data_IF_184451529751
#
_entry.id   IF_184451529751
#
_cell.length_a   1.000
_cell.length_b   1.000
_cell.length_c   1.000
_cell.angle_alpha   90.00
_cell.angle_beta   90.00
_cell.angle_gamma   90.00
#
_symmetry.space_group_name_H-M   'P 1'
#
loop_
_entity.id
_entity.type
_entity.pdbx_description
1 polymer ?
#
# COMPACT_ATOMS: atom_id res chain seq x y z
N UNK A 1 -2.64 -7.25 11.67
CA UNK A 1 -2.30 -5.94 10.75
C UNK A 1 -1.24 -4.95 11.14
N UNK A 2 0.14 -5.39 11.06
CA UNK A 2 0.96 -4.52 11.22
C UNK A 2 0.99 -3.46 10.42
N UNK A 3 0.88 -1.60 10.78
CA UNK A 3 0.71 -0.58 10.37
C UNK A 3 2.00 -0.23 9.63
N UNK A 4 2.46 0.30 8.36
CA UNK A 4 3.69 0.53 8.34
C UNK A 4 3.48 2.07 7.48
N UNK A 5 4.22 3.30 7.97
CA UNK A 5 4.49 4.58 7.60
C UNK A 5 5.84 4.87 6.71
N UNK A 6 5.42 5.47 5.77
CA UNK A 6 7.03 5.63 4.75
C UNK A 6 7.39 7.28 6.03
N UNK A 7 8.27 6.83 5.99
CA UNK A 7 9.16 7.88 6.13
C UNK A 7 9.31 9.58 5.49
N UNK A 8 9.50 9.38 4.44
CA UNK A 8 9.78 10.15 3.26
C UNK A 8 8.62 11.00 3.09
N UNK A 9 7.58 10.08 2.66
CA UNK A 9 6.02 11.07 1.84
C UNK A 9 4.86 10.87 3.40
N UNK A 10 4.61 10.39 3.93
CA UNK A 10 4.39 10.11 5.10
C UNK A 10 3.23 8.88 4.75
N UNK A 11 3.15 8.65 4.04
CA UNK A 11 2.62 7.31 3.07
C UNK A 11 2.13 6.47 4.33
N UNK A 12 0.71 5.73 4.56
CA UNK A 12 0.57 4.58 5.56
C UNK A 12 0.25 3.38 4.20
N UNK A 13 0.33 2.64 4.91
CA UNK A 13 -0.48 0.92 4.62
C UNK A 13 -0.04 0.36 5.50
N UNK A 14 -1.18 -1.03 5.47
CA UNK A 14 -1.63 -2.25 6.47
C UNK A 14 -1.38 -3.00 5.64
N UNK A 15 -0.55 -4.50 6.60
CA UNK A 15 -0.79 -5.42 5.15
C UNK A 15 -1.11 -6.77 6.57
N UNK A 16 -1.50 -7.98 6.22
CA UNK A 16 -1.40 -8.93 7.11
C UNK A 16 -0.51 -9.94 6.76
N UNK A 17 0.30 -9.78 5.43
CA UNK A 17 1.97 -10.69 5.68
C UNK A 17 2.47 -10.49 6.18
N UNK A 18 3.08 -12.08 6.50
CA UNK A 18 4.38 -12.12 7.48
C UNK A 18 5.49 -11.34 6.33
N UNK A 19 5.41 -10.86 5.31
CA UNK A 19 6.57 -9.91 4.50
C UNK A 19 6.80 -8.76 4.94
N UNK A 20 7.61 -8.18 5.30
CA UNK A 20 7.49 -6.68 5.26
C UNK A 20 7.82 -6.34 3.76
N UNK A 21 6.73 -4.98 3.98
CA UNK A 21 6.86 -4.17 2.36
C UNK A 21 8.18 -3.69 1.80
N UNK A 22 8.53 -3.65 0.87
CA UNK A 22 9.77 -3.85 0.69
C UNK A 22 10.26 -2.19 0.42
N UNK A 23 9.42 -1.04 0.27
CA UNK A 23 9.09 -0.15 -0.43
C UNK A 23 7.72 0.58 -0.04
N UNK A 24 7.83 1.86 0.19
CA UNK A 24 6.58 2.27 -0.32
C UNK A 24 5.97 2.66 -1.51
N UNK A 25 4.38 2.26 -1.63
CA UNK A 25 4.05 2.21 -2.90
C UNK A 25 3.88 3.88 -3.72
N UNK A 26 4.01 4.73 -2.72
CA UNK A 26 4.11 5.74 -3.83
C UNK A 26 5.54 6.57 -4.05
N UNK A 27 6.22 6.42 -3.26
CA UNK A 27 7.74 7.08 -3.01
C UNK A 27 8.62 6.05 -3.23
N UNK A 28 8.59 4.75 -3.31
CA UNK A 28 9.63 4.05 -2.72
C UNK A 28 10.54 4.48 -1.86
N UNK A 29 10.10 5.27 -0.46
CA UNK A 29 10.67 5.53 0.28
C UNK A 29 10.49 4.21 1.46
N UNK A 30 11.57 4.56 2.61
CA UNK A 30 11.83 3.34 3.72
C UNK A 30 9.92 3.38 4.25
N UNK A 31 9.76 2.45 4.13
CA UNK A 31 8.37 1.92 5.26
C UNK A 31 8.74 1.03 6.80
N UNK A 32 8.71 2.03 7.70
CA UNK A 32 8.55 1.99 9.05
C UNK A 32 7.26 1.22 10.12
N UNK A 33 7.31 0.41 10.78
CA UNK A 33 6.32 -0.32 11.63
C UNK A 33 5.48 0.97 12.30
N UNK A 34 4.44 1.01 12.30
CA UNK A 34 3.81 2.13 12.97
C UNK A 34 2.05 2.10 13.36
N UNK A 35 2.19 2.64 14.49
CA UNK A 35 0.61 2.44 14.47
C UNK A 35 -0.25 3.76 13.62
N UNK A 36 -0.62 2.47 12.96
CA UNK A 36 -1.65 3.29 11.59
C UNK A 36 -3.21 3.19 11.79
N UNK A 37 -3.88 3.98 11.98
CA UNK A 37 -5.32 4.50 12.16
C UNK A 37 -6.16 5.09 11.36
N UNK A 38 -7.10 4.61 10.86
CA UNK A 38 -8.04 5.36 9.78
C UNK A 38 -8.96 4.70 9.19
N UNK A 39 -9.68 5.09 7.64
CA UNK A 39 -10.00 3.92 7.01
C UNK A 39 -9.57 3.15 6.05
N UNK A 40 -9.49 1.71 5.34
CA UNK A 40 -8.61 1.66 4.74
C UNK A 40 -9.53 0.46 3.14
N UNK A 41 -8.41 0.69 2.60
CA UNK A 41 -9.42 0.16 1.05
C UNK A 41 -8.52 -0.97 1.31
N UNK A 42 -8.54 -2.07 0.35
CA UNK A 42 -7.98 -3.49 0.22
C UNK A 42 -7.76 -3.26 -1.08
N UNK A 43 -6.40 -3.56 -1.65
CA UNK A 43 -6.06 -3.95 -3.08
C UNK A 43 -4.93 -5.03 -3.22
N UNK A 44 -5.60 -6.05 -4.52
CA UNK A 44 -4.71 -7.20 -4.44
C UNK A 44 -3.69 -6.82 -5.48
N UNK A 45 -2.29 -7.07 -5.87
CA UNK A 45 -1.56 -6.84 -6.74
C UNK A 45 -1.41 -8.40 -7.56
N UNK A 46 -1.33 -7.63 -9.23
CA UNK A 46 -1.67 -8.90 -9.57
C UNK A 46 -0.60 -9.41 -9.92
N UNK A 47 0.12 -9.42 -9.96
CA UNK A 47 1.48 -9.62 -10.46
C UNK A 47 2.48 -10.85 -8.93
N UNK A 48 2.11 -10.45 -8.11
CA UNK A 48 2.82 -11.20 -7.10
C UNK A 48 1.26 -11.78 -6.23
N UNK A 49 0.00 -11.46 -6.60
CA UNK A 49 -0.98 -11.94 -6.11
C UNK A 49 -1.06 -11.67 -4.24
N UNK A 50 -0.08 -10.40 -3.72
CA UNK A 50 -0.53 -10.15 -2.68
C UNK A 50 -1.42 -9.13 -2.26
N UNK A 51 -2.34 -8.96 -1.22
CA UNK A 51 -3.14 -8.10 -0.64
C UNK A 51 -2.57 -7.22 0.21
N UNK A 52 -2.69 -5.83 0.55
CA UNK A 52 -2.75 -5.03 1.24
C UNK A 52 -3.43 -4.12 0.96
N UNK A 53 -3.77 -3.14 2.54
CA UNK A 53 -4.56 -1.95 2.95
C UNK A 53 -4.01 -1.26 2.64
N UNK A 54 -4.84 0.27 2.02
CA UNK A 54 -4.28 1.12 1.98
C UNK A 54 -5.08 2.52 2.26
N UNK A 55 -4.80 3.87 2.68
CA UNK A 55 -5.65 4.63 3.10
C UNK A 55 -7.11 4.91 2.32
N UNK A 56 -8.40 4.94 2.69
CA UNK A 56 -9.57 5.12 1.63
C UNK A 56 -9.27 6.71 1.24
N UNK A 57 -9.57 6.62 -0.05
CA UNK A 57 -9.96 8.23 -1.12
C UNK A 57 -8.11 8.14 -1.71
N UNK A 58 -7.50 7.39 -0.99
CA UNK A 58 -5.90 7.34 -1.74
C UNK A 58 -6.09 6.15 -3.13
N UNK A 59 -5.45 5.97 -3.61
CA UNK A 59 -4.59 5.14 -4.27
C UNK A 59 -3.23 4.43 -4.61
N UNK A 60 -2.98 3.38 -4.41
CA UNK A 60 -1.13 3.18 -3.96
C UNK A 60 -1.22 3.11 -5.88
N UNK A 61 -0.23 3.84 -5.79
CA UNK A 61 0.45 4.09 -7.43
C UNK A 61 1.20 2.44 -7.66
N UNK A 62 1.99 1.74 -6.70
CA UNK A 62 2.82 1.03 -6.98
C UNK A 62 2.76 -0.42 -5.83
N UNK A 63 2.51 -1.41 -6.10
CA UNK A 63 2.93 -2.73 -5.29
C UNK A 63 3.81 -2.17 -4.40
N UNK A 64 3.66 -1.99 -2.76
CA UNK A 64 4.75 -2.61 -1.77
C UNK A 64 6.66 -3.37 -1.99
N UNK A 65 5.61 -4.57 -2.20
CA UNK A 65 6.86 -5.71 -2.76
C UNK A 65 7.32 -5.92 -3.89
N UNK A 66 6.65 -6.04 -5.24
CA UNK A 66 7.20 -6.54 -6.37
C UNK A 66 7.31 -4.96 -7.60
N UNK A 67 7.81 -3.87 -7.15
CA UNK A 67 7.73 -3.44 -8.07
C UNK A 67 6.73 -2.96 -9.42
N UNK A 68 5.16 -3.55 -9.16
CA UNK A 68 4.34 -3.75 -9.99
C UNK A 68 3.44 -1.90 -9.26
N UNK A 69 3.77 -1.71 -11.23
CA UNK A 69 2.33 -0.02 -10.63
C UNK A 69 1.44 -0.86 -11.33
N UNK A 70 0.54 -0.22 -10.46
CA UNK A 70 -1.31 -0.86 -10.42
C UNK A 70 -1.30 0.29 -11.54
N UNK A 71 -2.07 0.13 -12.63
CA UNK A 71 -2.87 0.44 -13.84
C UNK A 71 -4.02 1.52 -12.80
N UNK A 72 -3.79 2.72 -12.92
CA UNK A 72 -4.86 3.62 -12.07
C UNK A 72 -6.16 3.34 -12.92
N UNK A 73 -6.85 2.55 -12.84
CA UNK A 73 -7.85 2.65 -13.34
C UNK A 73 -8.72 3.53 -12.75
N UNK A 74 -8.43 5.01 -13.29
CA UNK A 74 -9.89 5.98 -12.96
C UNK A 74 -10.93 5.43 -13.39
N UNK A 75 -12.36 4.55 -12.92
CA UNK A 75 -13.19 4.20 -13.38
C UNK A 75 -13.66 3.04 -12.26
N UNK A 76 -14.58 3.20 -11.66
CA UNK A 76 -15.57 2.16 -11.00
C UNK A 76 -16.45 2.89 -10.18
N UNK A 77 -17.22 4.02 -10.46
CA UNK A 77 -18.36 4.27 -10.01
C UNK A 77 -19.53 3.65 -10.86
N UNK A 78 -20.27 2.75 -10.34
CA UNK A 78 -21.49 2.25 -11.43
C UNK A 78 -23.02 1.70 -10.46
#
# INVERSE_FOLDING_TARGET
MPGYRCESCGYEIKTDEREEPRGCPICRGRLLESNVSGDWDEAVCKSCERKFKYPKGTTPYKCPWCDYTFETTLGGYF
#
